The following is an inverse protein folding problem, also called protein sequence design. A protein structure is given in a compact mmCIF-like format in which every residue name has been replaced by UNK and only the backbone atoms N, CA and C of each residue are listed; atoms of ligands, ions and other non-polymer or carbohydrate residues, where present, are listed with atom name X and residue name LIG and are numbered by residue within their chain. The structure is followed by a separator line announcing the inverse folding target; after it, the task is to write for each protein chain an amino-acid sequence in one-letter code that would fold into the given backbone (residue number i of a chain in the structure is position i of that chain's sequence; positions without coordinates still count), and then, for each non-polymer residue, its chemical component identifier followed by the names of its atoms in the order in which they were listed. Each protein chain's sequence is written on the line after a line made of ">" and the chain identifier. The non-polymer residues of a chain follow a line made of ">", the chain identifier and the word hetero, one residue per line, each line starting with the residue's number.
data_IF_870836178440
#
_entry.id   IF_870836178440
#
_cell.length_a   1.000
_cell.length_b   1.000
_cell.length_c   1.000
_cell.angle_alpha   90.00
_cell.angle_beta   90.00
_cell.angle_gamma   90.00
#
_symmetry.space_group_name_H-M   'P 1'
#
loop_
_entity.id
_entity.type
_entity.pdbx_description
1 polymer ?
#
# COMPACT_ATOMS: atom_id res chain seq x y z
N UNK A 1 16.40 12.86 45.12
CA UNK A 1 15.89 11.82 44.09
C UNK A 1 14.92 12.16 43.48
N UNK A 2 14.26 13.35 42.54
CA UNK A 2 15.28 13.55 41.25
C UNK A 2 14.65 12.92 40.27
N UNK A 3 13.74 13.54 39.03
CA UNK A 3 13.30 14.32 38.85
C UNK A 3 12.20 15.24 38.64
N UNK A 4 11.23 16.07 37.98
CA UNK A 4 12.37 16.85 37.43
C UNK A 4 10.99 17.39 36.26
N UNK A 5 11.21 18.59 36.00
CA UNK A 5 9.94 20.32 35.67
C UNK A 5 8.89 19.99 34.51
N UNK A 6 7.50 20.40 35.06
CA UNK A 6 7.52 21.40 34.23
C UNK A 6 7.24 21.68 32.89
N UNK A 7 6.15 21.45 32.39
CA UNK A 7 5.27 22.13 31.15
C UNK A 7 3.93 22.25 31.11
N UNK A 8 3.44 23.16 31.86
CA UNK A 8 2.34 23.40 31.72
C UNK A 8 2.35 24.80 30.35
N UNK A 9 1.45 24.26 29.28
CA UNK A 9 0.76 25.59 28.88
C UNK A 9 -0.62 25.55 28.16
N UNK A 10 -1.24 26.13 28.77
CA UNK A 10 -2.68 26.08 28.50
C UNK A 10 -3.43 27.18 27.70
N UNK A 11 -4.06 26.53 26.89
CA UNK A 11 -5.39 27.20 25.93
C UNK A 11 -6.26 26.74 25.50
N UNK A 12 -7.38 26.14 25.39
CA UNK A 12 -8.43 26.33 24.55
C UNK A 12 -8.60 27.56 23.68
N UNK A 13 -8.28 27.30 22.01
CA UNK A 13 -8.59 28.15 21.56
C UNK A 13 -9.63 27.38 20.34
N UNK A 14 -11.15 27.65 20.28
CA UNK A 14 -11.92 27.33 19.09
C UNK A 14 -11.26 27.77 17.89
N UNK A 15 -10.86 27.16 17.36
CA UNK A 15 -10.17 27.83 16.12
C UNK A 15 -11.16 27.12 14.78
N UNK A 16 -11.58 27.55 14.56
CA UNK A 16 -12.78 28.00 13.06
C UNK A 16 -12.49 26.57 12.37
N UNK A 17 -13.92 25.83 12.02
CA UNK A 17 -13.09 24.95 10.41
C UNK A 17 -13.23 25.47 9.02
N UNK A 18 -11.76 25.71 8.48
CA UNK A 18 -11.25 25.92 7.32
C UNK A 18 -12.34 25.92 6.55
N UNK A 19 -12.24 26.67 5.29
CA UNK A 19 -13.80 27.03 4.31
C UNK A 19 -12.99 25.65 3.33
N UNK A 20 -13.80 25.13 1.79
CA UNK A 20 -14.87 24.29 1.62
C UNK A 20 -13.71 23.34 1.13
N UNK A 21 -13.64 22.49 0.69
CA UNK A 21 -12.80 21.03 -0.53
C UNK A 21 -12.28 21.95 -1.50
N UNK A 22 -10.49 22.32 -1.49
CA UNK A 22 -10.11 22.45 -2.67
C UNK A 22 -11.47 21.97 -4.29
N UNK A 23 -11.48 22.14 -5.19
CA UNK A 23 -12.23 22.00 -6.59
C UNK A 23 -10.80 20.76 -7.11
N UNK A 24 -11.20 19.32 -7.38
CA UNK A 24 -10.43 18.26 -7.48
C UNK A 24 -9.69 18.88 -8.76
N UNK A 25 -8.41 18.82 -8.56
CA UNK A 25 -7.06 19.24 -9.29
C UNK A 25 -7.52 18.47 -10.34
N UNK A 26 -8.12 19.19 -11.79
CA UNK A 26 -7.71 17.55 -12.54
C UNK A 26 -6.38 16.82 -12.72
N UNK A 27 -6.36 15.49 -12.19
CA UNK A 27 -5.76 14.83 -12.64
C UNK A 27 -5.54 14.63 -14.52
N UNK A 28 -4.48 15.58 -14.91
CA UNK A 28 -3.93 15.55 -16.19
C UNK A 28 -3.13 14.32 -15.93
N UNK A 29 -3.60 12.67 -16.41
CA UNK A 29 -2.49 12.05 -16.88
C UNK A 29 -1.14 12.28 -17.23
N UNK A 30 0.08 12.51 -16.62
CA UNK A 30 1.47 12.55 -17.60
C UNK A 30 1.25 12.00 -18.96
N UNK A 31 1.66 12.47 -19.88
CA UNK A 31 1.90 11.14 -21.15
C UNK A 31 2.62 9.87 -20.56
N UNK A 32 2.52 8.81 -20.85
CA UNK A 32 3.01 7.55 -20.56
C UNK A 32 4.66 8.33 -20.77
N UNK A 33 5.62 7.91 -20.71
CA UNK A 33 7.10 7.84 -20.96
C UNK A 33 7.29 6.72 -22.55
N UNK A 34 7.59 7.13 -23.43
CA UNK A 34 8.27 6.64 -24.61
C UNK A 34 8.50 5.18 -23.61
N UNK A 35 7.82 3.86 -24.35
CA UNK A 35 7.87 2.43 -23.96
C UNK A 35 9.45 2.00 -24.48
N UNK A 36 10.82 2.08 -24.03
CA UNK A 36 11.86 1.04 -24.89
C UNK A 36 11.31 0.11 -24.86
N UNK A 37 12.18 -0.79 -25.51
CA UNK A 37 12.11 -2.05 -26.15
C UNK A 37 12.57 -3.28 -24.93
N UNK A 38 13.17 -2.52 -23.39
CA UNK A 38 13.46 -3.59 -22.56
C UNK A 38 11.74 -3.14 -22.10
N UNK A 39 11.05 -2.28 -21.13
CA UNK A 39 10.06 -2.37 -21.08
C UNK A 39 8.53 -2.41 -21.88
N UNK A 40 8.76 -2.76 -22.97
CA UNK A 40 8.07 -3.18 -23.71
C UNK A 40 7.81 -5.03 -23.59
N UNK A 41 9.27 -5.55 -23.72
CA UNK A 41 9.32 -6.68 -23.00
C UNK A 41 8.82 -6.98 -21.86
N UNK A 42 9.03 -6.43 -20.88
CA UNK A 42 8.50 -6.46 -19.48
C UNK A 42 6.98 -6.59 -19.61
N UNK A 43 6.63 -5.32 -20.23
CA UNK A 43 5.32 -5.75 -20.13
C UNK A 43 4.23 -6.74 -20.91
N UNK A 44 4.82 -7.39 -21.82
CA UNK A 44 4.35 -8.52 -22.79
C UNK A 44 4.44 -9.23 -21.45
N UNK A 45 5.54 -10.03 -20.52
CA UNK A 45 6.13 -10.63 -19.61
C UNK A 45 4.88 -10.48 -18.63
N UNK A 46 4.33 -9.19 -18.07
CA UNK A 46 3.27 -8.89 -16.95
C UNK A 46 2.01 -9.52 -17.58
N UNK A 47 2.25 -8.94 -18.91
CA UNK A 47 0.36 -9.46 -19.26
C UNK A 47 0.42 -11.25 -19.75
N UNK A 48 1.57 -11.98 -19.70
CA UNK A 48 1.55 -13.38 -19.25
C UNK A 48 1.38 -14.17 -18.12
N UNK A 49 1.95 -13.13 -17.17
CA UNK A 49 2.07 -13.59 -16.03
C UNK A 49 0.77 -13.21 -15.77
N UNK A 50 -0.56 -12.25 -16.06
CA UNK A 50 -1.81 -11.83 -15.47
C UNK A 50 -3.15 -13.46 -16.53
N UNK A 51 -2.18 -14.34 -17.35
CA UNK A 51 -3.31 -14.99 -17.96
C UNK A 51 -2.53 -16.06 -17.05
N UNK A 52 -1.44 -16.63 -16.78
CA UNK A 52 -1.36 -17.22 -15.94
C UNK A 52 -2.01 -17.91 -14.43
N UNK A 53 -2.07 -16.25 -13.91
CA UNK A 53 -3.10 -15.72 -12.92
C UNK A 53 -4.10 -16.00 -12.72
N UNK A 54 -5.26 -15.70 -13.76
CA UNK A 54 -6.48 -16.18 -14.29
C UNK A 54 -6.60 -17.79 -13.90
N UNK A 55 -6.02 -18.41 -14.71
CA UNK A 55 -6.45 -20.06 -14.11
C UNK A 55 -5.88 -20.62 -13.04
N UNK A 56 -5.10 -19.69 -11.97
CA UNK A 56 -4.74 -20.24 -10.93
C UNK A 56 -5.46 -21.44 -9.85
N UNK A 57 -4.92 -22.68 -10.10
CA UNK A 57 -5.48 -23.51 -8.93
C UNK A 57 -5.00 -23.69 -7.54
N UNK A 58 -3.85 -22.72 -7.41
CA UNK A 58 -2.98 -23.50 -6.01
C UNK A 58 -3.36 -23.65 -4.76
N UNK A 59 -4.66 -22.50 -4.65
CA UNK A 59 -4.90 -22.67 -3.29
C UNK A 59 -6.63 -22.77 -3.25
N UNK A 60 -7.51 -23.25 -2.31
CA UNK A 60 -8.80 -22.93 -2.38
C UNK A 60 -10.06 -21.21 -2.51
N UNK A 61 -9.32 -20.91 -2.53
CA UNK A 61 -9.73 -19.53 -2.83
C UNK A 61 -10.13 -19.62 -4.93
N UNK A 62 -8.74 -20.49 -5.50
CA UNK A 62 -10.01 -20.60 -6.54
C UNK A 62 -11.37 -21.03 -6.67
N UNK A 63 -11.86 -21.73 -5.76
CA UNK A 63 -13.37 -22.63 -5.53
C UNK A 63 -14.13 -21.63 -5.05
N UNK A 64 -13.96 -20.16 -4.84
CA UNK A 64 -14.86 -19.52 -4.16
C UNK A 64 -14.61 -17.92 -5.10
N UNK A 65 -13.72 -18.34 -6.16
CA UNK A 65 -13.93 -16.48 -6.80
C UNK A 65 -14.91 -17.00 -8.12
N UNK A 66 -15.17 -15.82 -8.21
CA UNK A 66 -15.63 -15.71 -9.62
C UNK A 66 -14.96 -15.30 -10.56
N UNK A 67 -13.78 -14.24 -10.10
CA UNK A 67 -12.87 -13.60 -11.18
C UNK A 67 -11.58 -13.03 -10.59
N UNK A 68 -10.62 -13.43 -11.03
CA UNK A 68 -9.11 -12.88 -10.90
C UNK A 68 -8.66 -11.05 -10.62
N UNK A 69 -8.66 -10.78 -9.82
CA UNK A 69 -8.06 -9.76 -9.86
C UNK A 69 -6.49 -9.75 -9.79
N UNK A 70 -6.08 -9.84 -10.82
CA UNK A 70 -4.63 -9.46 -11.15
C UNK A 70 -3.72 -8.17 -10.76
N UNK A 71 -4.92 -7.06 -11.03
CA UNK A 71 -3.94 -5.92 -10.75
C UNK A 71 -4.61 -4.74 -11.72
N UNK A 72 -4.56 -3.63 -11.71
CA UNK A 72 -4.74 -2.58 -12.36
C UNK A 72 -3.88 -1.36 -11.93
N UNK A 73 -3.53 -0.70 -13.83
CA UNK A 73 -2.35 0.53 -13.79
C UNK A 73 -1.52 0.70 -14.54
N UNK A 74 -0.98 1.40 -14.78
CA UNK A 74 0.31 1.74 -15.70
C UNK A 74 1.31 0.99 -15.66
N UNK A 75 1.27 -0.10 -16.29
CA UNK A 75 2.51 -1.06 -16.28
C UNK A 75 3.94 -0.30 -16.28
N UNK A 76 4.54 0.76 -16.49
CA UNK A 76 5.48 1.21 -16.13
C UNK A 76 4.95 2.65 -15.12
N UNK A 77 4.09 2.03 -14.13
CA UNK A 77 4.31 3.32 -13.31
C UNK A 77 5.71 3.21 -12.14
N UNK A 78 5.70 4.30 -11.50
CA UNK A 78 6.86 4.87 -10.57
C UNK A 78 5.95 4.94 -9.20
N UNK A 79 4.94 4.57 -9.08
CA UNK A 79 4.12 4.20 -7.88
C UNK A 79 3.55 2.96 -8.05
N UNK A 80 3.63 1.93 -7.25
CA UNK A 80 2.74 1.15 -6.86
C UNK A 80 2.04 0.69 -5.77
N UNK A 81 0.76 0.91 -5.85
CA UNK A 81 -0.02 0.71 -4.06
C UNK A 81 -0.22 -1.11 -4.18
N UNK A 82 0.24 -1.37 -2.89
CA UNK A 82 0.19 -3.07 -2.87
C UNK A 82 -1.22 -2.51 -1.44
N UNK A 83 -2.71 -3.52 -1.67
CA UNK A 83 -3.28 -3.73 -0.72
C UNK A 83 -3.63 -4.98 -0.10
N UNK A 84 -4.54 -5.13 0.45
CA UNK A 84 -5.10 -6.55 1.15
C UNK A 84 -6.22 -7.18 -0.14
N UNK A 85 -6.00 -8.45 -0.08
CA UNK A 85 -6.98 -9.55 -0.61
C UNK A 85 -7.92 -10.00 0.34
N UNK A 86 -9.11 -9.95 0.39
CA UNK A 86 -10.51 -10.09 0.48
C UNK A 86 -10.24 -11.08 2.17
N UNK A 87 -10.78 -10.62 2.94
CA UNK A 87 -11.31 -11.11 4.29
C UNK A 87 -11.86 -10.48 5.14
N UNK A 88 -12.88 -10.48 5.80
CA UNK A 88 -14.09 -10.29 6.81
C UNK A 88 -13.78 -10.81 8.32
N UNK A 89 -12.59 -11.93 8.01
CA UNK A 89 -12.74 -12.86 9.71
C UNK A 89 -11.84 -12.52 10.76
N UNK A 90 -10.49 -11.56 9.99
CA UNK A 90 -9.32 -10.83 10.76
C UNK A 90 -9.77 -10.15 11.74
N UNK A 91 -10.47 -8.55 11.97
CA UNK A 91 -11.02 -7.72 12.15
C UNK A 91 -11.84 -8.21 13.07
N UNK A 92 -12.79 -9.62 13.72
CA UNK A 92 -13.59 -10.30 14.54
C UNK A 92 -12.43 -10.79 15.60
N UNK A 93 -11.33 -12.16 14.76
CA UNK A 93 -10.65 -12.73 16.33
C UNK A 93 -9.29 -11.70 16.99
N UNK A 94 -8.96 -10.59 16.17
CA UNK A 94 -7.89 -9.46 17.30
C UNK A 94 -6.44 -10.21 16.64
N UNK A 95 -6.53 -11.07 16.18
CA UNK A 95 -5.08 -12.66 15.88
C UNK A 95 -4.24 -12.03 14.24
N UNK A 96 -3.60 -11.91 14.22
CA UNK A 96 -3.01 -11.87 12.72
C UNK A 96 -3.08 -12.65 12.10
N UNK A 97 -3.76 -13.65 11.35
CA UNK A 97 -3.27 -14.12 10.14
C UNK A 97 -4.05 -15.98 10.22
N UNK A 98 -5.28 -16.20 11.43
CA UNK A 98 -5.57 -16.94 11.57
C UNK A 98 -7.04 -17.60 10.79
N UNK A 99 -7.43 -16.55 10.05
CA UNK A 99 -8.09 -16.72 9.17
C UNK A 99 -7.21 -17.29 7.59
N UNK A 100 -8.32 -17.24 6.45
CA UNK A 100 -8.06 -17.59 5.13
C UNK A 100 -7.02 -16.74 4.36
N UNK A 101 -7.02 -15.43 4.99
CA UNK A 101 -6.32 -14.87 4.65
C UNK A 101 -4.58 -14.87 4.73
N UNK A 102 -4.26 -15.91 5.75
CA UNK A 102 -2.72 -16.45 5.86
C UNK A 102 -2.23 -16.65 5.43
N UNK A 103 -2.41 -18.29 4.62
CA UNK A 103 -2.65 -19.25 3.85
C UNK A 103 -2.12 -18.35 2.16
N UNK A 104 -3.31 -17.53 2.27
CA UNK A 104 -3.29 -17.12 1.33
C UNK A 104 -2.24 -15.95 0.81
N UNK A 105 -1.52 -15.14 1.93
CA UNK A 105 -0.27 -14.43 0.98
C UNK A 105 0.68 -15.38 0.67
N UNK A 106 1.19 -16.27 1.07
CA UNK A 106 2.15 -17.45 0.38
C UNK A 106 1.76 -18.04 -0.27
N UNK A 107 1.05 -18.28 -0.86
CA UNK A 107 0.34 -19.03 -2.41
C UNK A 107 -0.12 -18.25 -3.11
N UNK A 108 -0.10 -16.90 -2.81
CA UNK A 108 0.05 -15.85 -3.99
C UNK A 108 0.87 -14.60 -4.04
N UNK A 109 2.22 -15.29 -3.05
CA UNK A 109 3.08 -14.31 -2.85
C UNK A 109 3.80 -13.58 -4.42
N UNK A 110 4.20 -14.99 -4.78
CA UNK A 110 5.00 -15.35 -6.31
C UNK A 110 4.24 -14.38 -7.27
N UNK A 111 2.85 -14.83 -7.49
CA UNK A 111 2.38 -13.20 -8.34
C UNK A 111 3.20 -11.63 -8.20
N UNK A 112 2.35 -11.39 -7.07
CA UNK A 112 2.35 -10.17 -6.50
C UNK A 112 4.14 -10.28 -6.48
N UNK A 113 5.63 -10.87 -6.48
CA UNK A 113 7.10 -10.85 -6.07
C UNK A 113 7.31 -10.13 -7.50
N UNK A 114 6.73 -10.91 -8.81
CA UNK A 114 6.90 -10.97 -10.07
C UNK A 114 6.07 -9.30 -10.79
N UNK A 115 5.16 -9.15 -10.30
CA UNK A 115 4.73 -7.94 -10.69
C UNK A 115 5.61 -6.58 -10.12
N UNK A 116 5.87 -6.99 -9.23
CA UNK A 116 6.96 -6.01 -8.39
C UNK A 116 8.25 -5.89 -9.42
N UNK A 117 8.62 -6.84 -9.52
CA UNK A 117 9.65 -7.41 -10.81
C UNK A 117 9.76 -6.83 -12.10
N UNK A 118 8.64 -6.59 -12.73
CA UNK A 118 8.58 -6.35 -13.80
C UNK A 118 8.01 -4.69 -14.13
N UNK A 119 7.13 -4.59 -13.02
CA UNK A 119 6.95 -3.09 -13.20
C UNK A 119 7.91 -1.79 -12.85
N UNK A 120 8.52 -2.23 -11.82
CA UNK A 120 10.26 -1.55 -11.26
C UNK A 120 9.66 -0.41 -10.35
N UNK A 121 8.84 0.01 -10.23
CA UNK A 121 8.22 1.24 -9.54
C UNK A 121 9.54 1.73 -8.94
N UNK A 122 9.72 3.19 -8.62
CA UNK A 122 10.22 3.57 -7.69
C UNK A 122 10.05 4.21 -6.31
N UNK A 123 8.56 3.64 -6.56
CA UNK A 123 7.94 3.56 -4.66
C UNK A 123 6.93 2.53 -4.42
N UNK A 124 7.07 2.01 -3.93
CA UNK A 124 5.83 0.97 -3.65
C UNK A 124 5.15 1.55 -2.09
N UNK A 125 4.09 1.36 -2.18
CA UNK A 125 2.61 1.56 -0.98
C UNK A 125 2.40 0.89 -0.15
N UNK A 126 2.62 -0.36 0.47
CA UNK A 126 1.55 -0.90 1.02
C UNK A 126 0.82 -0.55 2.36
N UNK A 127 -0.73 -0.91 1.52
CA UNK A 127 -1.72 -0.37 2.52
C UNK A 127 -2.00 -1.34 3.76
N UNK A 128 -2.18 -0.92 5.07
CA UNK A 128 -2.23 -1.81 6.10
C UNK A 128 -1.64 -2.91 6.37
N UNK A 129 -1.79 -3.59 7.63
CA UNK A 129 -0.82 -4.35 8.74
C UNK A 129 -0.70 -5.71 7.34
N UNK A 130 -1.75 -6.30 6.77
CA UNK A 130 -2.07 -7.72 5.59
C UNK A 130 -1.09 -7.28 5.01
N UNK A 131 -1.00 -6.26 3.89
CA UNK A 131 0.40 -5.75 3.12
C UNK A 131 1.73 -5.89 3.39
N UNK A 132 1.65 -4.84 4.58
CA UNK A 132 2.76 -4.52 4.93
C UNK A 132 3.79 -6.34 5.64
N UNK A 133 2.62 -7.05 6.45
CA UNK A 133 3.51 -8.20 6.37
C UNK A 133 3.24 -9.02 5.45
N UNK A 134 3.26 -8.99 4.53
CA UNK A 134 3.12 -9.63 3.22
C UNK A 134 4.57 -9.55 2.62
N UNK A 135 4.82 -8.09 2.61
CA UNK A 135 6.10 -7.84 1.89
C UNK A 135 7.10 -7.77 2.86
N UNK A 136 7.02 -7.54 3.76
CA UNK A 136 7.87 -7.15 4.63
C UNK A 136 8.16 -8.18 5.82
N UNK A 137 7.55 -9.19 6.39
CA UNK A 137 7.37 -10.51 6.76
C UNK A 137 7.45 -10.00 8.43
N UNK A 138 7.14 -8.87 8.21
CA UNK A 138 6.56 -8.07 9.91
C UNK A 138 5.35 -7.72 10.50
N UNK A 139 5.49 -8.51 11.45
CA UNK A 139 4.10 -8.42 12.24
C UNK A 139 3.14 -7.37 13.09
N UNK A 140 4.52 -6.18 13.39
CA UNK A 140 4.44 -5.26 14.36
C UNK A 140 3.05 -4.91 14.24
N UNK A 141 2.39 -3.77 15.56
CA UNK A 141 1.13 -3.16 14.91
C UNK A 141 1.38 -1.97 13.81
N UNK A 142 -0.09 -1.97 13.44
CA UNK A 142 -0.12 -0.96 11.98
C UNK A 142 0.75 0.70 12.54
N UNK A 143 0.65 0.96 13.71
CA UNK A 143 0.68 2.12 14.12
C UNK A 143 2.55 2.62 14.39
N UNK A 144 3.01 1.15 14.34
CA UNK A 144 4.60 1.18 14.71
C UNK A 144 5.12 1.48 13.41
N UNK A 145 4.59 0.51 12.68
CA UNK A 145 5.18 0.18 11.22
C UNK A 145 5.04 1.64 10.39
N UNK A 146 3.94 2.46 9.78
CA UNK A 146 3.38 3.44 9.14
C UNK A 146 4.42 4.70 9.27
N UNK A 147 4.18 5.44 8.27
CA UNK A 147 4.81 6.70 8.06
C UNK A 147 6.62 6.51 8.17
N UNK A 148 6.94 5.05 8.34
CA UNK A 148 8.21 4.71 7.93
C UNK A 148 8.90 4.22 6.35
N UNK A 149 9.96 4.24 6.06
CA UNK A 149 10.59 3.64 5.04
C UNK A 149 11.01 2.38 4.48
N UNK A 150 11.32 1.07 4.43
CA UNK A 150 11.05 -0.28 3.98
C UNK A 150 11.88 -0.01 2.79
N UNK A 151 12.37 -1.22 2.70
CA UNK A 151 12.83 -1.58 1.36
C UNK A 151 12.24 -3.05 0.95
N UNK A 152 11.82 -3.18 0.43
CA UNK A 152 10.77 -4.86 -0.82
C UNK A 152 11.47 -4.85 -2.18
N UNK A 153 12.59 -5.96 -2.27
CA UNK A 153 13.33 -6.15 -3.67
C UNK A 153 13.89 -5.33 -3.77
N UNK A 154 14.67 -4.04 -3.53
CA UNK A 154 15.30 -2.90 -3.11
C UNK A 154 14.47 -1.80 -3.66
N UNK A 155 13.27 -2.28 -3.96
CA UNK A 155 12.18 -0.72 -3.68
C UNK A 155 12.05 -0.22 -2.61
N UNK A 156 12.28 0.95 -1.92
CA UNK A 156 11.86 2.01 -1.06
C UNK A 156 10.07 2.10 -1.26
N UNK A 157 9.96 1.41 0.08
CA UNK A 157 8.63 1.34 0.32
C UNK A 157 7.64 1.82 1.63
N UNK A 158 6.78 2.81 1.28
CA UNK A 158 6.17 3.08 2.52
C UNK A 158 4.96 2.17 3.13
N UNK A 159 4.89 2.17 4.17
CA UNK A 159 3.64 1.41 5.37
C UNK A 159 2.82 2.69 5.25
N UNK A 160 1.50 2.66 5.36
CA UNK A 160 0.52 3.70 5.61
C UNK A 160 -0.80 2.58 5.65
N UNK A 161 -1.72 3.56 6.65
CA UNK A 161 -3.32 2.73 6.88
C UNK A 161 -4.19 2.77 5.47
N UNK A 162 -5.11 1.30 5.36
CA UNK A 162 -5.35 1.23 4.41
C UNK A 162 -7.02 1.86 4.16
N UNK A 163 -7.58 2.32 3.32
CA UNK A 163 -8.74 2.90 3.00
C UNK A 163 -9.78 2.96 3.54
N UNK A 164 -9.99 1.09 4.04
CA UNK A 164 -11.12 0.52 5.13
C UNK A 164 -11.14 1.56 6.25
N UNK A 165 -9.72 1.41 6.76
CA UNK A 165 -9.70 2.00 8.04
C UNK A 165 -10.06 3.62 8.30
N UNK A 166 -9.74 4.50 7.33
CA UNK A 166 -9.92 5.44 7.60
C UNK A 166 -11.54 5.90 7.28
N UNK A 167 -12.34 4.84 6.41
CA UNK A 167 -13.81 5.17 6.76
C UNK A 167 -14.48 4.99 7.95
N UNK A 168 -13.75 4.29 8.89
CA UNK A 168 -14.26 3.95 10.39
C UNK A 168 -13.90 4.71 11.16
N UNK A 169 -12.44 5.07 10.59
CA UNK A 169 -11.83 6.11 11.84
C UNK A 169 -11.33 7.48 11.14
N UNK A 170 -11.76 8.55 11.20
CA UNK A 170 -11.71 9.56 10.77
C UNK A 170 -10.18 10.12 10.94
N UNK A 171 -9.47 9.97 12.46
CA UNK A 171 -8.33 10.95 13.27
C UNK A 171 -7.41 10.04 12.37
N UNK A 172 -7.45 8.91 11.66
CA UNK A 172 -6.32 8.53 10.63
C UNK A 172 -6.17 8.78 9.35
N UNK A 173 -6.94 10.12 9.11
CA UNK A 173 -6.58 10.95 7.99
C UNK A 173 -5.67 11.40 7.69
N UNK A 174 -5.58 12.12 8.49
CA UNK A 174 -4.49 13.02 8.63
C UNK A 174 -2.92 12.55 8.57
N UNK A 175 -2.46 11.43 9.79
CA UNK A 175 -1.72 10.39 9.61
C UNK A 175 -1.07 10.02 7.79
N UNK A 176 -2.16 9.19 7.70
CA UNK A 176 -2.01 8.74 6.09
C UNK A 176 -1.89 9.94 5.33
N UNK A 177 -2.01 11.25 4.86
CA UNK A 177 -2.17 12.17 4.55
C UNK A 177 -0.97 12.49 4.47
N UNK A 178 -0.39 12.47 5.71
CA UNK A 178 1.21 13.07 5.87
C UNK A 178 2.04 11.82 5.74
N UNK A 179 1.54 10.36 5.38
CA UNK A 179 2.23 9.51 4.67
C UNK A 179 2.55 9.85 2.90
N UNK A 180 1.57 9.98 2.45
CA UNK A 180 1.57 9.97 1.23
C UNK A 180 1.98 11.81 0.69
N UNK A 181 2.08 12.51 1.61
CA UNK A 181 3.25 14.02 1.38
C UNK A 181 4.62 13.12 1.23
N UNK A 182 5.12 12.25 2.60
CA UNK A 182 6.42 11.68 2.11
C UNK A 182 6.69 11.30 0.53
N UNK A 183 5.69 10.26 0.63
CA UNK A 183 5.74 9.61 -0.59
C UNK A 183 5.97 10.51 -1.79
N UNK A 184 4.86 11.40 -2.24
CA UNK A 184 5.09 12.38 -2.95
C UNK A 184 6.37 13.12 -3.13
N UNK A 185 6.79 13.18 -2.50
CA UNK A 185 8.12 14.22 -1.59
C UNK A 185 9.43 13.52 -2.42
N UNK A 186 9.32 12.33 -1.89
CA UNK A 186 10.29 11.50 -2.68
C UNK A 186 10.58 11.06 -4.07
N UNK A 187 9.04 11.31 -5.11
CA UNK A 187 8.98 11.04 -6.03
C UNK A 187 9.41 12.40 -6.77
N UNK A 188 9.23 13.26 -6.07
CA UNK A 188 9.36 14.59 -6.79
C UNK A 188 11.29 14.82 -6.37
N UNK A 189 11.69 14.05 -5.50
CA UNK A 189 13.08 14.55 -4.97
C UNK A 189 14.33 13.64 -5.64
N UNK A 190 14.08 12.31 -6.04
CA UNK A 190 14.43 10.85 -6.24
C UNK A 190 15.57 10.61 -4.69
N UNK A 191 14.92 10.94 -3.63
CA UNK A 191 15.84 11.25 -2.27
C UNK A 191 14.91 10.80 -1.22
N UNK A 192 15.05 9.74 -0.46
CA UNK A 192 14.96 9.20 1.12
C UNK A 192 14.91 10.26 2.22
#
# INVERSE_FOLDING_TARGET
>A
MGYGEVYLNPRKASAAVPAPAAAPVPVVPSPPAPIDEEAAGRIAELAALAGVAEACTRCRLAEGRTKVVFGSGNPTAELMFVGEGPGADEDRQGLPFVGAAGELLTACRGYLDRQIALVRPRALVALGKVAAQALLGNDAPIGRMRGQWYQVQGVPTMVTYHPAALLRNQALKRPTWEDMQQVRDFLRSGNL
#
